data_IF_827342188313
#
_entry.id   IF_827342188313
#
_cell.length_a   1.000
_cell.length_b   1.000
_cell.length_c   1.000
_cell.angle_alpha   90.00
_cell.angle_beta   90.00
_cell.angle_gamma   90.00
#
_symmetry.space_group_name_H-M   'P 1'
#
loop_
_entity.id
_entity.type
_entity.pdbx_description
1 polymer ?
#
# COMPACT_ATOMS: atom_id res chain seq x y z
N UNK A 1 -40.58 12.43 -39.18
CA UNK A 1 -40.65 11.44 -38.00
C UNK A 1 -40.11 12.11 -37.13
N UNK A 2 -39.98 12.05 -35.96
CA UNK A 2 -39.08 13.09 -35.23
C UNK A 2 -38.17 11.96 -34.77
N UNK A 3 -37.07 12.59 -34.36
CA UNK A 3 -35.80 11.73 -34.13
C UNK A 3 -35.78 11.10 -32.37
N UNK A 4 -35.52 9.79 -33.53
CA UNK A 4 -35.30 8.92 -32.29
C UNK A 4 -34.20 8.86 -30.95
N UNK A 5 -34.69 9.28 -30.21
CA UNK A 5 -34.14 9.52 -28.58
C UNK A 5 -32.90 8.69 -28.65
N UNK A 6 -31.55 9.08 -28.80
CA UNK A 6 -30.34 8.03 -28.96
C UNK A 6 -30.16 7.29 -27.78
N UNK A 7 -30.85 5.92 -27.22
CA UNK A 7 -30.44 5.24 -26.16
C UNK A 7 -28.67 5.50 -25.59
N UNK A 8 -28.58 5.87 -24.21
CA UNK A 8 -27.33 6.00 -23.57
C UNK A 8 -27.03 4.75 -23.62
N UNK A 9 -26.49 4.08 -23.93
CA UNK A 9 -25.91 2.80 -23.76
C UNK A 9 -24.46 3.38 -22.61
N UNK A 10 -24.88 2.77 -21.39
CA UNK A 10 -24.67 2.80 -20.13
C UNK A 10 -23.04 2.10 -20.20
N UNK A 11 -23.33 0.86 -20.83
CA UNK A 11 -22.14 0.30 -20.88
C UNK A 11 -20.87 0.69 -21.84
N UNK A 12 -21.25 1.68 -23.15
CA UNK A 12 -20.22 2.44 -23.67
C UNK A 12 -19.60 3.52 -23.21
N UNK A 13 -20.70 4.29 -22.19
CA UNK A 13 -20.00 5.23 -20.96
C UNK A 13 -18.90 4.73 -20.10
N UNK A 14 -19.45 2.84 -19.83
CA UNK A 14 -18.32 2.28 -18.56
C UNK A 14 -17.01 2.44 -19.59
N UNK A 15 -17.02 1.86 -20.34
CA UNK A 15 -15.57 1.64 -21.25
C UNK A 15 -14.90 2.94 -21.36
N UNK A 16 -15.76 3.94 -21.94
CA UNK A 16 -14.99 5.60 -22.54
C UNK A 16 -14.33 6.40 -20.69
N UNK A 17 -15.05 5.75 -19.78
CA UNK A 17 -14.53 5.96 -18.57
C UNK A 17 -13.73 5.48 -18.14
N UNK A 18 -13.49 4.15 -17.88
CA UNK A 18 -12.15 3.19 -17.47
C UNK A 18 -11.11 3.52 -18.69
N UNK A 19 -11.16 3.67 -19.75
CA UNK A 19 -10.09 4.38 -20.67
C UNK A 19 -9.69 5.41 -20.49
N UNK A 20 -10.65 6.85 -19.59
CA UNK A 20 -10.01 7.60 -19.42
C UNK A 20 -9.48 7.78 -18.23
N UNK A 21 -9.85 6.84 -17.12
CA UNK A 21 -9.17 7.17 -15.67
C UNK A 21 -7.79 6.15 -15.96
N UNK A 22 -7.78 5.49 -17.20
CA UNK A 22 -6.17 5.21 -17.24
C UNK A 22 -5.14 6.24 -17.39
N UNK A 23 -5.29 7.75 -17.66
CA UNK A 23 -4.88 8.93 -17.66
C UNK A 23 -4.87 9.57 -16.34
N UNK A 24 -5.46 9.11 -15.47
CA UNK A 24 -5.64 9.91 -13.63
C UNK A 24 -4.75 9.19 -13.02
N UNK A 25 -4.09 10.40 -12.30
CA UNK A 25 -2.43 9.87 -11.69
C UNK A 25 -2.59 10.65 -10.39
N UNK A 26 -1.69 9.99 -9.57
CA UNK A 26 -1.67 11.52 -8.37
C UNK A 26 -0.53 11.04 -7.84
N UNK A 27 0.48 12.35 -8.18
CA UNK A 27 2.02 12.35 -7.71
C UNK A 27 3.13 13.29 -8.45
N UNK A 28 4.07 13.19 -7.86
CA UNK A 28 4.84 13.95 -8.59
C UNK A 28 5.73 13.30 -9.84
N UNK A 29 5.16 14.05 -11.50
CA UNK A 29 5.63 13.22 -12.30
C UNK A 29 4.33 13.36 -13.53
N UNK A 30 3.08 13.48 -13.40
CA UNK A 30 2.01 14.08 -13.91
C UNK A 30 1.54 15.30 -13.92
N UNK A 31 2.42 16.49 -14.50
CA UNK A 31 1.74 17.42 -14.89
C UNK A 31 1.28 17.93 -16.39
N UNK A 32 0.73 16.18 -16.93
CA UNK A 32 0.42 16.65 -18.23
C UNK A 32 -1.50 16.55 -18.72
N UNK A 33 -1.80 16.17 -17.38
CA UNK A 33 -3.75 16.45 -17.44
C UNK A 33 -3.71 17.30 -16.09
N UNK A 34 -4.03 18.49 -15.83
CA UNK A 34 -5.01 19.24 -14.97
C UNK A 34 -4.53 18.77 -13.58
N UNK A 35 -3.16 18.76 -13.16
CA UNK A 35 -3.14 18.60 -11.74
C UNK A 35 -3.83 19.22 -10.80
N UNK A 36 -4.98 18.99 -9.85
CA UNK A 36 -5.34 19.79 -9.40
C UNK A 36 -4.59 20.37 -7.70
N UNK A 37 -3.87 21.31 -7.59
CA UNK A 37 -2.90 21.64 -7.27
C UNK A 37 -3.68 21.85 -5.72
N UNK A 38 -3.23 20.77 -5.10
CA UNK A 38 -3.61 21.02 -3.85
C UNK A 38 -2.73 21.52 -2.69
N UNK A 39 -1.80 22.19 -3.13
CA UNK A 39 -0.94 23.20 -2.15
C UNK A 39 -1.53 24.11 -1.48
N UNK A 40 -1.16 24.05 -0.39
CA UNK A 40 -2.27 25.13 0.67
C UNK A 40 -2.03 26.29 0.06
N UNK A 41 -2.78 27.93 0.27
CA UNK A 41 -2.81 29.21 0.00
C UNK A 41 -1.97 29.81 0.58
N UNK A 42 -1.15 29.21 1.81
CA UNK A 42 -0.41 29.70 2.21
C UNK A 42 1.34 29.32 1.74
N UNK A 43 2.09 30.01 1.38
CA UNK A 43 3.23 29.65 0.27
C UNK A 43 4.47 28.47 0.99
N UNK A 44 5.19 27.80 0.00
CA UNK A 44 6.27 27.65 0.71
C UNK A 44 7.46 28.21 0.93
N UNK A 45 7.61 28.25 2.65
CA UNK A 45 8.94 28.16 2.69
C UNK A 45 9.13 27.00 2.92
N UNK A 46 10.33 26.54 2.61
CA UNK A 46 10.98 24.94 2.75
C UNK A 46 11.78 24.98 4.24
N UNK A 47 11.36 25.94 5.14
CA UNK A 47 11.83 25.74 6.43
C UNK A 47 9.98 25.14 7.17
N UNK A 48 9.82 23.97 7.26
CA UNK A 48 9.65 23.34 8.02
C UNK A 48 9.54 23.46 9.35
N UNK A 49 10.21 23.92 9.86
CA UNK A 49 10.09 24.82 11.12
C UNK A 49 8.86 25.88 10.89
N UNK A 50 7.16 25.34 11.62
CA UNK A 50 6.87 26.40 11.58
C UNK A 50 7.59 27.59 12.81
N UNK A 51 7.76 28.86 12.48
CA UNK A 51 8.06 29.85 13.06
C UNK A 51 6.39 29.86 14.29
N UNK A 52 7.04 29.47 15.69
CA UNK A 52 5.82 30.05 16.12
C UNK A 52 4.87 31.17 16.30
N UNK A 53 5.39 32.13 15.53
CA UNK A 53 4.99 33.70 15.35
C UNK A 53 3.71 33.29 14.29
N UNK A 54 3.85 32.71 13.27
CA UNK A 54 2.74 32.63 12.26
C UNK A 54 1.17 32.28 12.56
N UNK A 55 0.29 34.07 13.21
CA UNK A 55 -0.47 34.00 13.56
C UNK A 55 -1.93 33.20 12.74
N UNK A 56 -1.16 33.11 11.90
CA UNK A 56 -2.32 32.70 10.62
C UNK A 56 -2.43 31.01 11.34
N UNK A 57 -4.39 30.93 11.02
CA UNK A 57 -4.91 29.46 10.74
C UNK A 57 -4.98 29.19 9.39
N UNK A 58 -4.48 28.06 8.92
CA UNK A 58 -4.47 27.34 7.89
C UNK A 58 -5.64 26.74 7.37
N UNK A 59 -6.53 26.47 8.15
CA UNK A 59 -7.55 26.32 7.74
C UNK A 59 -8.71 27.35 7.76
N UNK A 60 -8.25 28.51 8.23
CA UNK A 60 -8.89 29.77 8.42
C UNK A 60 -8.89 30.61 6.63
N UNK A 61 -7.18 30.96 6.72
CA UNK A 61 -6.74 30.97 5.10
C UNK A 61 -7.51 30.26 4.45
N UNK A 62 -7.40 29.00 4.43
CA UNK A 62 -7.86 28.27 3.13
C UNK A 62 -9.87 27.98 3.08
N UNK A 63 -10.42 28.25 4.46
CA UNK A 63 -11.67 28.30 4.36
C UNK A 63 -12.15 29.97 3.43
N UNK A 64 -11.29 30.94 3.69
CA UNK A 64 -11.32 32.38 3.21
C UNK A 64 -11.35 32.17 1.62
N UNK A 65 -10.10 31.39 1.38
CA UNK A 65 -9.73 31.73 -0.31
C UNK A 65 -10.80 30.84 -1.14
N UNK A 66 -11.48 29.17 -0.71
CA UNK A 66 -12.67 28.60 -1.12
C UNK A 66 -13.75 29.82 -1.17
N UNK A 67 -13.99 30.47 -0.33
CA UNK A 67 -15.24 31.27 -0.62
C UNK A 67 -15.05 31.97 -1.92
N UNK A 68 -13.93 32.48 -2.42
CA UNK A 68 -13.63 33.51 -3.42
C UNK A 68 -13.71 32.80 -4.70
N UNK A 69 -13.80 31.41 -4.55
CA UNK A 69 -13.90 29.96 -5.56
C UNK A 69 -14.97 29.84 -5.77
N UNK A 70 -15.38 29.66 -4.54
CA UNK A 70 -17.25 28.10 -4.64
C UNK A 70 -18.13 29.16 -3.68
N UNK A 71 -19.20 29.27 -4.30
CA UNK A 71 -20.46 29.92 -4.36
C UNK A 71 -21.56 29.06 -3.84
N UNK A 72 -21.81 27.64 -3.50
CA UNK A 72 -22.45 26.94 -3.32
C UNK A 72 -23.34 27.34 -1.61
N UNK A 73 -24.74 27.04 -1.98
CA UNK A 73 -25.07 27.15 -0.84
C UNK A 73 -24.66 26.15 0.59
N UNK A 74 -24.41 24.85 0.38
CA UNK A 74 -23.83 24.16 1.50
C UNK A 74 -22.36 24.44 2.18
N UNK A 75 -22.03 24.76 1.23
CA UNK A 75 -20.49 25.90 1.78
C UNK A 75 -20.63 26.99 2.19
N UNK A 76 -21.55 27.66 1.85
CA UNK A 76 -21.73 29.14 2.64
C UNK A 76 -22.58 28.91 4.13
N UNK A 77 -23.19 27.87 3.99
CA UNK A 77 -23.96 27.24 5.24
C UNK A 77 -22.80 26.86 6.29
N UNK A 78 -22.09 25.77 5.95
CA UNK A 78 -20.57 25.41 6.54
C UNK A 78 -19.86 26.59 7.15
N UNK A 79 -19.45 27.40 6.04
CA UNK A 79 -18.68 28.41 6.82
C UNK A 79 -19.21 29.41 8.03
N UNK A 80 -20.53 29.79 7.90
CA UNK A 80 -21.18 30.07 8.63
C UNK A 80 -21.33 29.64 10.35
N UNK A 81 -21.39 28.37 10.29
CA UNK A 81 -21.49 27.56 10.99
C UNK A 81 -20.06 27.24 11.92
N UNK A 82 -18.80 27.20 10.97
CA UNK A 82 -17.42 27.17 11.73
C UNK A 82 -16.68 28.15 11.69
N UNK A 83 -16.73 29.52 11.09
CA UNK A 83 -15.79 30.70 11.08
C UNK A 83 -15.90 30.80 12.37
N UNK A 84 -16.56 31.23 13.47
CA UNK A 84 -16.53 31.49 14.55
C UNK A 84 -16.11 30.67 15.55
N UNK A 85 -15.59 29.47 14.99
CA UNK A 85 -14.78 28.07 15.52
C UNK A 85 -13.49 27.94 15.44
N UNK A 86 -13.15 28.86 14.26
CA UNK A 86 -11.35 29.03 13.90
C UNK A 86 -11.21 30.34 13.26
N UNK A 87 -11.55 31.32 14.00
CA UNK A 87 -11.22 32.51 13.37
C UNK A 87 -9.80 32.92 14.13
N UNK A 88 -9.50 32.05 15.09
CA UNK A 88 -8.09 31.90 15.17
C UNK A 88 -7.40 30.83 15.65
N UNK A 89 -6.26 30.54 15.23
CA UNK A 89 -5.50 29.06 15.75
C UNK A 89 -6.16 28.51 17.27
N UNK A 90 -5.86 29.23 18.23
CA UNK A 90 -6.19 28.94 19.67
C UNK A 90 -8.00 28.03 19.18
N UNK A 91 -8.58 29.16 18.90
CA UNK A 91 -10.14 28.44 18.72
C UNK A 91 -10.39 27.24 17.87
N UNK A 92 -9.17 27.18 16.83
CA UNK A 92 -9.42 26.05 16.02
C UNK A 92 -9.29 24.99 17.11
N UNK A 93 -7.61 24.84 17.46
CA UNK A 93 -7.54 23.92 18.32
C UNK A 93 -7.90 23.54 19.57
N UNK A 94 -9.25 24.78 19.86
CA UNK A 94 -9.92 24.26 21.17
C UNK A 94 -11.34 23.30 20.02
N UNK A 95 -11.95 23.97 19.21
CA UNK A 95 -12.46 23.21 18.07
C UNK A 95 -12.54 21.90 17.73
N UNK A 96 -11.57 21.37 17.29
CA UNK A 96 -10.98 20.70 16.21
C UNK A 96 -11.72 19.60 15.90
N UNK A 97 -12.30 18.96 16.94
CA UNK A 97 -13.76 17.96 17.07
C UNK A 97 -14.68 18.18 16.47
N UNK A 98 -15.68 19.38 16.62
CA UNK A 98 -16.54 20.11 16.11
C UNK A 98 -16.47 20.78 15.06
N UNK A 99 -15.13 21.30 14.24
CA UNK A 99 -14.60 21.22 12.81
C UNK A 99 -14.79 20.38 12.13
N UNK A 100 -13.97 19.00 12.82
CA UNK A 100 -14.25 17.87 11.80
C UNK A 100 -15.70 17.22 11.73
N UNK A 101 -16.28 17.14 12.90
CA UNK A 101 -17.31 16.68 13.00
C UNK A 101 -18.19 17.07 11.62
N UNK A 102 -18.43 18.16 11.30
CA UNK A 102 -19.25 19.09 10.56
C UNK A 102 -18.37 19.18 8.95
N UNK A 103 -17.26 18.89 9.08
CA UNK A 103 -16.21 18.90 7.64
C UNK A 103 -16.87 17.71 7.40
N UNK A 104 -16.92 16.38 7.90
CA UNK A 104 -16.89 15.19 8.02
C UNK A 104 -18.69 15.00 7.18
N UNK A 105 -19.62 15.61 8.03
CA UNK A 105 -20.81 15.53 7.44
C UNK A 105 -21.14 16.98 5.84
N UNK A 106 -20.12 17.21 5.78
CA UNK A 106 -19.98 18.01 4.62
C UNK A 106 -19.65 17.23 3.62
N UNK A 107 -18.86 16.90 3.55
CA UNK A 107 -17.96 15.68 2.59
C UNK A 107 -19.01 14.38 2.32
N UNK A 108 -19.44 14.46 3.17
CA UNK A 108 -20.71 12.82 3.18
C UNK A 108 -21.58 12.93 2.54
N UNK A 109 -22.08 14.44 2.22
CA UNK A 109 -23.53 15.03 1.64
C UNK A 109 -23.54 14.95 0.18
N UNK A 110 -23.91 13.61 -0.22
CA UNK A 110 -23.77 12.88 -1.65
C UNK A 110 -24.45 13.95 -2.73
N UNK A 111 -24.97 14.39 -2.61
CA UNK A 111 -26.04 15.38 -3.19
C UNK A 111 -25.21 15.37 -5.08
N UNK A 112 -26.32 15.28 -5.95
CA UNK A 112 -25.31 14.74 -7.58
C UNK A 112 -24.81 16.11 -7.82
N UNK A 113 -24.82 17.80 -7.04
CA UNK A 113 -24.98 18.89 -7.46
C UNK A 113 -23.98 19.33 -6.28
N UNK A 114 -23.30 18.06 -5.76
CA UNK A 114 -22.04 18.51 -4.70
C UNK A 114 -21.05 19.96 -5.43
N UNK A 115 -20.79 21.05 -6.25
CA UNK A 115 -20.23 21.30 -6.68
C UNK A 115 -19.37 22.05 -5.05
N UNK A 116 -19.52 21.87 -3.91
CA UNK A 116 -18.96 22.34 -3.16
C UNK A 116 -17.93 21.52 -2.76
N UNK A 117 -17.93 20.16 -3.17
CA UNK A 117 -16.80 19.21 -2.77
C UNK A 117 -15.54 19.22 -2.90
N UNK A 118 -15.26 19.53 -3.62
CA UNK A 118 -13.59 20.43 -4.20
C UNK A 118 -13.39 21.27 -2.72
N UNK A 119 -13.93 21.91 -2.42
CA UNK A 119 -13.81 23.37 -1.50
C UNK A 119 -13.61 21.90 -0.18
N UNK A 120 -14.60 21.16 0.06
CA UNK A 120 -14.50 20.38 1.42
C UNK A 120 -13.40 19.63 1.39
N UNK A 121 -12.61 18.89 0.28
CA UNK A 121 -11.38 18.42 0.17
C UNK A 121 -10.30 19.29 0.64
N UNK A 122 -10.46 20.28 -0.48
CA UNK A 122 -9.18 21.40 0.02
C UNK A 122 -8.80 21.63 1.64
N UNK A 123 -10.48 21.48 2.51
CA UNK A 123 -10.65 21.75 3.70
C UNK A 123 -9.97 20.94 4.42
N UNK A 124 -10.32 19.46 4.03
CA UNK A 124 -9.26 18.63 5.00
C UNK A 124 -7.59 18.70 4.82
N UNK A 125 -7.54 19.27 3.51
CA UNK A 125 -5.88 19.05 3.89
C UNK A 125 -5.62 20.16 4.68
N UNK A 126 -6.04 21.30 4.40
CA UNK A 126 -5.91 22.89 5.45
C UNK A 126 -6.00 22.04 7.08
N UNK A 127 -7.18 21.17 7.21
CA UNK A 127 -7.22 20.75 8.60
C UNK A 127 -6.02 19.88 9.16
N UNK A 128 -5.74 18.94 8.44
CA UNK A 128 -4.53 17.99 8.53
C UNK A 128 -3.37 18.64 8.74
N UNK A 129 -3.52 19.46 8.05
CA UNK A 129 -1.87 20.73 8.50
C UNK A 129 -1.98 21.33 9.79
N UNK A 130 -3.51 21.72 9.97
CA UNK A 130 -3.61 22.43 11.44
C UNK A 130 -3.36 21.56 12.42
N UNK A 131 -3.49 20.04 12.69
CA UNK A 131 -3.57 19.34 13.43
C UNK A 131 -2.47 18.43 13.78
N UNK A 132 -1.59 18.57 12.41
CA UNK A 132 -0.26 18.25 12.46
C UNK A 132 -0.05 16.50 12.86
N UNK A 133 0.42 15.90 13.60
CA UNK A 133 0.75 14.72 14.10
C UNK A 133 -0.69 14.26 14.91
N UNK A 134 -1.94 14.56 15.65
CA UNK A 134 -3.05 14.53 15.57
C UNK A 134 -3.73 14.01 14.60
N UNK A 135 -3.20 14.61 13.56
CA UNK A 135 -4.23 14.47 11.99
C UNK A 135 -4.53 12.55 12.27
N UNK A 136 -3.70 11.73 12.54
CA UNK A 136 -3.89 10.76 12.42
C UNK A 136 -5.13 10.18 13.19
N UNK A 137 -5.60 10.92 14.28
CA UNK A 137 -6.76 9.98 15.12
C UNK A 137 -7.99 10.29 14.20
N UNK A 138 -7.89 11.39 13.16
CA UNK A 138 -8.76 11.80 12.47
C UNK A 138 -8.70 10.76 11.02
N UNK A 139 -7.77 10.13 10.44
CA UNK A 139 -7.05 9.47 9.17
C UNK A 139 -8.61 8.79 8.77
N UNK A 140 -8.68 7.96 9.14
CA UNK A 140 -9.76 6.54 8.91
C UNK A 140 -11.09 7.62 8.62
N UNK A 141 -11.68 8.35 9.54
CA UNK A 141 -13.08 8.82 9.16
C UNK A 141 -12.91 10.05 8.11
N UNK A 142 -11.70 10.84 7.97
CA UNK A 142 -11.60 11.07 6.28
C UNK A 142 -11.38 10.85 5.38
N UNK A 143 -10.78 9.46 5.85
CA UNK A 143 -10.33 8.45 4.64
C UNK A 143 -11.82 8.00 3.86
N UNK A 144 -12.62 7.51 4.89
CA UNK A 144 -13.85 7.20 4.98
C UNK A 144 -14.91 7.86 3.96
N UNK A 145 -14.40 8.91 4.31
CA UNK A 145 -15.76 10.12 3.71
C UNK A 145 -15.41 10.52 2.46
N UNK A 146 -14.32 10.96 2.26
CA UNK A 146 -13.56 11.53 0.90
C UNK A 146 -13.76 10.31 -0.27
N UNK A 147 -13.16 8.80 -0.07
CA UNK A 147 -13.95 7.55 -0.39
C UNK A 147 -15.29 7.56 -0.61
N UNK A 148 -15.98 8.02 -0.20
CA UNK A 148 -17.63 7.85 -0.07
C UNK A 148 -17.63 8.98 -1.45
N UNK A 149 -17.35 9.95 -1.38
CA UNK A 149 -17.12 10.95 -2.82
C UNK A 149 -17.10 9.93 -4.11
N UNK A 150 -16.53 8.82 -4.79
CA UNK A 150 -16.74 8.06 -5.36
C UNK A 150 -18.07 7.78 -5.52
N UNK A 151 -19.06 7.99 -4.93
CA UNK A 151 -20.24 7.23 -5.11
C UNK A 151 -21.15 8.03 -4.87
N UNK A 152 -22.52 8.27 -5.57
CA UNK A 152 -23.70 9.12 -5.00
C UNK A 152 -24.28 8.97 -4.59
N UNK A 153 -25.40 9.86 -4.08
CA UNK A 153 -26.57 9.32 -2.97
C UNK A 153 -27.20 7.99 -3.00
N UNK A 154 -26.89 7.23 -4.43
CA UNK A 154 -27.52 6.14 -4.53
C UNK A 154 -26.70 4.92 -4.26
N UNK A 155 -25.66 5.29 -3.97
CA UNK A 155 -24.58 4.30 -3.74
C UNK A 155 -24.16 3.89 -5.66
N UNK A 156 -24.20 4.45 -6.16
CA UNK A 156 -23.98 4.04 -8.00
C UNK A 156 -22.34 4.57 -8.13
N UNK A 157 -21.54 4.27 -8.63
CA UNK A 157 -20.03 5.20 -9.00
C UNK A 157 -20.41 6.49 -9.85
N UNK A 158 -19.74 7.24 -9.34
CA UNK A 158 -19.55 8.31 -10.03
C UNK A 158 -18.73 8.63 -11.50
N UNK A 159 -19.13 8.35 -12.23
CA UNK A 159 -18.32 8.58 -13.68
C UNK A 159 -17.32 9.56 -13.83
N UNK A 160 -16.81 10.22 -13.19
CA UNK A 160 -16.22 11.37 -13.28
C UNK A 160 -14.45 11.28 -13.12
N UNK A 161 -13.88 11.55 -13.52
CA UNK A 161 -12.34 11.58 -13.55
C UNK A 161 -11.71 12.40 -12.90
N UNK A 162 -12.58 13.86 -13.25
CA UNK A 162 -11.58 14.77 -12.17
C UNK A 162 -12.14 14.46 -10.44
N UNK A 163 -13.05 14.15 -10.49
CA UNK A 163 -13.13 13.95 -9.07
C UNK A 163 -12.80 12.59 -8.36
N UNK A 164 -12.52 11.83 -9.13
CA UNK A 164 -11.93 10.73 -8.80
C UNK A 164 -10.23 11.35 -8.58
N UNK A 165 -9.91 11.87 -9.51
CA UNK A 165 -8.20 12.66 -9.42
C UNK A 165 -8.70 13.49 -8.18
N UNK A 166 -9.28 14.31 -8.14
CA UNK A 166 -9.42 15.09 -6.52
C UNK A 166 -9.20 14.39 -4.96
N UNK A 167 -10.01 13.26 -5.15
CA UNK A 167 -10.10 12.29 -3.81
C UNK A 167 -8.92 11.98 -3.52
N UNK A 168 -8.32 11.34 -4.63
CA UNK A 168 -6.92 10.81 -4.49
C UNK A 168 -5.61 11.83 -4.06
N UNK A 169 -6.03 12.91 -4.82
CA UNK A 169 -5.25 14.02 -4.31
C UNK A 169 -5.34 14.58 -3.22
N UNK A 170 -6.50 14.27 -2.67
CA UNK A 170 -6.55 15.05 -1.40
C UNK A 170 -5.73 14.29 -0.18
N UNK A 171 -5.58 12.86 -0.81
CA UNK A 171 -5.26 11.78 -0.01
C UNK A 171 -3.34 11.64 -0.06
N UNK A 172 -3.23 12.16 -1.37
CA UNK A 172 -2.16 12.42 -1.23
C UNK A 172 -1.17 13.66 -0.25
N UNK A 173 -2.08 14.87 -0.61
CA UNK A 173 -1.61 16.05 0.20
C UNK A 173 -1.88 15.92 1.33
N UNK A 174 -3.04 14.55 2.27
CA UNK A 174 -2.37 14.44 3.73
C UNK A 174 -1.34 13.94 4.15
N UNK A 175 -0.51 12.50 2.93
CA UNK A 175 0.77 12.29 3.48
C UNK A 175 1.28 13.02 3.35
N UNK A 176 1.34 13.87 2.49
CA UNK A 176 2.46 15.12 2.07
C UNK A 176 2.35 15.98 3.51
N UNK A 177 1.22 16.02 4.31
CA UNK A 177 1.26 17.37 5.46
C UNK A 177 1.92 16.57 6.49
N UNK A 178 1.20 15.18 6.24
CA UNK A 178 1.81 14.53 7.75
C UNK A 178 3.43 14.02 7.57
N UNK A 179 4.40 14.33 6.73
CA UNK A 179 5.87 13.94 6.59
C UNK A 179 6.65 14.05 7.58
N UNK A 180 6.45 14.87 8.59
CA UNK A 180 7.43 15.31 9.42
C UNK A 180 6.81 14.17 10.60
N UNK A 181 6.12 13.18 10.49
CA UNK A 181 5.57 12.59 11.75
C UNK A 181 5.67 11.56 11.21
N UNK A 182 5.65 10.72 10.39
CA UNK A 182 5.51 9.20 9.48
C UNK A 182 6.32 8.38 10.75
N UNK A 183 7.81 8.72 10.96
CA UNK A 183 8.67 8.40 11.64
C UNK A 183 8.52 8.29 13.08
N UNK A 184 8.13 9.51 13.99
CA UNK A 184 7.86 9.16 14.97
C UNK A 184 7.30 8.13 15.87
N UNK A 185 7.75 7.19 16.53
CA UNK A 185 7.72 6.21 17.33
C UNK A 185 6.44 6.19 18.19
N UNK A 186 5.85 7.42 18.61
CA UNK A 186 4.73 7.56 19.29
C UNK A 186 3.65 7.09 18.08
N UNK A 187 3.60 7.73 17.34
CA UNK A 187 2.92 7.47 16.08
C UNK A 187 2.54 6.48 15.25
N UNK A 188 3.28 5.55 15.59
CA UNK A 188 3.79 4.12 15.39
C UNK A 188 2.73 3.24 14.90
N UNK A 189 1.42 3.03 16.10
CA UNK A 189 0.57 2.16 15.35
C UNK A 189 -0.62 2.92 14.59
N UNK A 190 -0.50 4.11 14.50
CA UNK A 190 -1.74 5.17 13.87
C UNK A 190 -0.86 5.24 12.29
N UNK A 191 0.08 4.78 12.53
CA UNK A 191 0.79 4.95 10.82
C UNK A 191 0.78 3.95 10.35
N UNK A 192 0.85 2.82 10.89
CA UNK A 192 0.58 1.35 10.24
C UNK A 192 -1.00 1.28 9.87
N UNK A 193 -2.30 1.95 11.02
CA UNK A 193 -3.27 1.97 10.77
C UNK A 193 -3.60 2.80 9.14
N UNK A 194 -2.96 3.73 8.92
CA UNK A 194 -3.08 4.55 7.68
C UNK A 194 -2.49 3.40 6.57
N UNK A 195 -1.75 3.06 6.62
CA UNK A 195 -0.83 1.82 5.33
C UNK A 195 -2.20 0.88 5.40
N UNK A 196 -2.63 0.17 6.42
CA UNK A 196 -3.56 -0.83 6.57
C UNK A 196 -4.76 -0.51 5.54
N UNK A 197 -5.46 1.18 5.63
CA UNK A 197 -6.24 1.67 4.97
C UNK A 197 -5.85 1.83 3.74
N UNK A 198 -4.91 2.28 3.14
CA UNK A 198 -4.54 1.96 1.63
C UNK A 198 -4.28 0.82 1.26
N UNK A 199 -3.73 -0.40 2.08
CA UNK A 199 -3.77 -1.59 1.56
C UNK A 199 -5.16 -2.36 1.48
N UNK A 200 -6.09 -2.29 2.27
CA UNK A 200 -6.95 -2.66 2.00
C UNK A 200 -8.03 -1.95 0.53
N UNK A 201 -7.90 -0.79 0.44
CA UNK A 201 -8.09 -0.36 -1.04
C UNK A 201 -7.47 -0.80 -2.19
N UNK A 202 -6.19 -1.56 -1.99
CA UNK A 202 -5.17 -2.21 -2.84
C UNK A 202 -6.00 -3.87 -2.88
N UNK A 203 -7.54 -4.17 -2.64
CA UNK A 203 -7.62 -5.42 -2.44
C UNK A 203 -9.27 -5.03 -3.55
N UNK A 204 -9.42 -3.79 -3.68
CA UNK A 204 -10.36 -3.38 -4.04
C UNK A 204 -10.98 -4.24 -5.52
N UNK A 205 -12.10 -4.48 -6.12
CA UNK A 205 -12.25 -5.08 -7.10
C UNK A 205 -12.05 -4.09 -8.59
N UNK A 206 -12.01 -2.84 -8.57
CA UNK A 206 -11.25 -1.94 -9.44
C UNK A 206 -9.79 -1.79 -9.52
N UNK A 207 -9.18 -2.53 -10.61
CA UNK A 207 -7.79 -1.85 -10.71
C UNK A 207 -7.35 -0.17 -10.76
N UNK A 208 -8.57 0.51 -11.05
CA UNK A 208 -8.06 1.74 -10.97
C UNK A 208 -8.60 2.52 -9.58
N UNK A 209 -8.85 2.21 -8.42
CA UNK A 209 -8.96 1.97 -7.46
C UNK A 209 -7.84 1.51 -6.76
N UNK A 210 -7.37 0.13 -6.84
CA UNK A 210 -5.92 -0.65 -6.34
C UNK A 210 -4.98 0.69 -6.69
N UNK A 211 -4.74 1.08 -7.99
CA UNK A 211 -3.49 1.57 -8.85
C UNK A 211 -3.31 2.71 -7.95
N UNK A 212 -4.32 4.06 -7.94
CA UNK A 212 -4.37 4.84 -7.20
C UNK A 212 -4.21 4.71 -5.71
N UNK A 213 -4.82 3.99 -5.18
CA UNK A 213 -4.12 4.08 -3.93
C UNK A 213 -2.81 3.56 -3.89
N UNK A 214 -1.94 2.68 -4.57
CA UNK A 214 -0.77 2.26 -4.65
C UNK A 214 0.17 3.46 -4.94
N UNK A 215 -0.62 4.52 -5.75
CA UNK A 215 0.50 5.69 -6.17
C UNK A 215 0.28 6.54 -4.77
N UNK A 216 -0.26 6.45 -4.20
CA UNK A 216 -0.55 7.40 -3.17
C UNK A 216 0.47 6.73 -2.24
N UNK A 217 0.30 5.29 -1.72
CA UNK A 217 1.21 4.83 -1.12
C UNK A 217 3.16 5.67 -1.55
N UNK A 218 2.80 4.94 -2.57
CA UNK A 218 4.27 4.82 -3.48
C UNK A 218 4.87 6.66 -3.47
N UNK A 219 4.15 7.49 -3.28
CA UNK A 219 4.26 8.73 -3.68
C UNK A 219 4.33 9.38 -1.66
N UNK A 220 3.90 8.70 -0.61
CA UNK A 220 4.28 8.74 0.86
C UNK A 220 5.61 8.20 0.92
N UNK A 221 6.10 7.34 0.10
CA UNK A 221 7.39 6.48 0.26
C UNK A 221 8.63 7.01 -0.61
N UNK A 222 8.09 7.98 -1.52
CA UNK A 222 9.24 8.85 -2.23
C UNK A 222 9.70 10.06 -1.12
N UNK A 223 8.58 10.35 -0.54
CA UNK A 223 8.79 11.69 0.53
C UNK A 223 9.38 11.14 1.75
N UNK A 224 9.26 10.12 1.94
CA UNK A 224 9.79 9.42 3.24
C UNK A 224 10.22 7.65 2.89
N UNK A 225 12.02 8.10 2.77
CA UNK A 225 12.44 6.28 2.13
C UNK A 225 11.81 5.31 3.26
N UNK A 226 12.14 5.77 4.46
CA UNK A 226 12.53 4.76 5.50
C UNK A 226 10.84 4.12 5.88
N UNK A 227 10.17 4.67 5.27
CA UNK A 227 8.68 4.15 5.50
C UNK A 227 8.61 2.89 4.60
N UNK A 228 9.30 2.46 3.67
CA UNK A 228 8.99 1.60 2.42
C UNK A 228 9.00 0.34 2.77
N UNK A 229 10.00 -0.53 3.87
CA UNK A 229 9.77 -1.19 4.56
C UNK A 229 8.33 -1.89 5.38
N UNK A 230 8.28 -1.44 5.58
CA UNK A 230 6.97 -1.01 6.54
C UNK A 230 5.48 -1.12 5.14
N UNK A 231 5.54 -0.86 4.46
CA UNK A 231 4.36 -0.39 3.53
C UNK A 231 4.92 -1.79 2.55
N UNK A 232 5.81 -2.14 2.60
CA UNK A 232 6.00 -3.83 1.77
C UNK A 232 5.33 -5.01 2.72
N UNK A 233 5.82 -4.49 3.75
CA UNK A 233 5.57 -5.73 4.65
C UNK A 233 3.92 -6.26 5.29
N UNK A 234 3.50 -4.61 5.37
CA UNK A 234 1.95 -4.82 5.52
C UNK A 234 1.24 -5.26 4.09
N UNK A 235 1.45 -5.01 3.16
CA UNK A 235 1.11 -5.50 1.76
C UNK A 235 1.03 -7.00 1.59
N UNK A 236 2.50 -7.74 2.28
CA UNK A 236 2.52 -9.28 2.11
C UNK A 236 1.86 -10.02 2.96
N UNK A 237 1.33 -9.04 4.52
CA UNK A 237 0.97 -9.84 5.48
C UNK A 237 -0.41 -10.57 4.76
N UNK A 238 -1.33 -10.18 4.26
CA UNK A 238 -2.42 -10.90 3.14
C UNK A 238 -2.06 -11.82 2.58
N UNK A 239 -1.11 -11.97 1.76
CA UNK A 239 -0.81 -13.06 1.07
C UNK A 239 -0.49 -13.99 1.62
N UNK A 240 0.34 -13.88 2.55
CA UNK A 240 1.02 -14.84 3.42
C UNK A 240 0.11 -15.55 4.19
N UNK A 241 -0.69 -14.54 4.33
CA UNK A 241 -2.07 -15.52 5.22
C UNK A 241 -3.15 -16.11 3.90
N UNK A 242 -3.40 -15.53 2.94
CA UNK A 242 -3.88 -16.29 1.77
C UNK A 242 -2.85 -17.52 1.70
N UNK A 243 -1.82 -17.57 1.08
CA UNK A 243 -0.73 -18.85 1.39
C UNK A 243 -1.23 -20.03 2.63
N UNK A 244 -1.12 -19.16 4.05
CA UNK A 244 -1.68 -20.27 4.89
C UNK A 244 -2.86 -20.97 5.00
N UNK A 245 -3.73 -20.30 4.37
CA UNK A 245 -4.60 -20.91 4.53
C UNK A 245 -5.22 -22.06 3.31
N UNK A 246 -4.51 -21.37 1.56
CA UNK A 246 -4.53 -22.63 1.13
C UNK A 246 -3.46 -23.34 1.36
N UNK A 247 -2.53 -23.84 2.27
CA UNK A 247 -2.15 -24.87 2.50
C UNK A 247 -2.79 -26.15 3.50
N UNK A 248 -3.91 -24.89 4.72
CA UNK A 248 -5.11 -25.54 4.95
C UNK A 248 -5.71 -26.56 4.29
N UNK A 249 -6.51 -25.58 3.20
CA UNK A 249 -7.56 -26.14 2.37
C UNK A 249 -6.68 -27.27 1.70
N UNK A 250 -5.72 -26.57 1.47
CA UNK A 250 -5.39 -28.36 0.38
C UNK A 250 -5.28 -29.95 2.13
N UNK A 251 -5.00 -29.49 2.51
CA UNK A 251 -4.93 -30.37 3.75
C UNK A 251 -6.14 -31.36 4.20
N UNK A 252 -7.25 -30.64 4.08
CA UNK A 252 -8.53 -30.80 4.43
C UNK A 252 -9.21 -31.44 3.12
N UNK A 253 -8.64 -31.45 2.02
CA UNK A 253 -8.95 -32.27 0.53
C UNK A 253 -8.49 -33.63 0.47
N UNK A 254 -7.18 -33.53 0.95
CA UNK A 254 -6.59 -34.65 0.80
C UNK A 254 -7.00 -35.71 2.52
N UNK A 255 -7.29 -35.02 3.27
CA UNK A 255 -8.25 -35.97 4.29
C UNK A 255 -9.42 -36.42 4.13
N UNK A 256 -10.22 -35.68 3.24
CA UNK A 256 -11.33 -35.87 3.01
C UNK A 256 -11.53 -36.95 1.77
N UNK A 257 -10.58 -37.49 0.76
CA UNK A 257 -10.28 -38.11 0.22
C UNK A 257 -10.05 -39.23 0.35
N UNK A 258 -9.48 -39.74 1.82
CA UNK A 258 -9.44 -40.89 2.56
C UNK A 258 -10.25 -41.55 3.66
N UNK A 259 -11.30 -40.56 3.66
CA UNK A 259 -12.56 -41.11 4.57
C UNK A 259 -13.57 -41.50 3.61
N UNK A 260 -13.62 -41.72 2.18
CA UNK A 260 -14.71 -42.28 1.26
C UNK A 260 -14.33 -43.55 0.75
N UNK A 261 -13.42 -44.35 1.47
CA UNK A 261 -13.48 -46.10 1.29
C UNK A 261 -13.69 -47.14 2.50
N UNK A 262 -14.73 -46.98 2.97
CA UNK A 262 -15.74 -48.41 3.25
C UNK A 262 -16.48 -48.42 4.07
N UNK A 263 -18.13 -48.51 4.29
CA UNK A 263 -18.83 -48.71 5.36
C UNK A 263 -20.33 -48.29 4.76
N UNK A 264 -20.62 -49.39 4.24
CA UNK A 264 -22.48 -49.31 3.79
C UNK A 264 -23.17 -49.37 5.07
N UNK A 265 -24.33 -48.98 5.49
CA UNK A 265 -25.46 -49.22 6.11
C UNK A 265 -25.48 -49.05 7.94
N UNK A 266 -26.08 -47.98 8.17
CA UNK A 266 -27.03 -47.95 9.14
C UNK A 266 -27.94 -46.66 9.38
N UNK A 267 -29.21 -46.75 8.65
CA UNK A 267 -30.28 -46.03 9.50
C UNK A 267 -30.23 -46.05 11.42
N UNK A 268 -30.50 -44.71 11.63
CA UNK A 268 -31.28 -44.69 12.81
C UNK A 268 -31.00 -43.47 13.81
N UNK A 269 -32.26 -42.69 13.48
CA UNK A 269 -33.13 -41.69 14.82
C UNK A 269 -31.83 -40.17 15.31
N UNK A 270 -32.64 -39.48 15.10
CA UNK A 270 -32.48 -38.55 16.36
C UNK A 270 -32.94 -38.70 18.06
N UNK A 271 -32.01 -38.17 19.02
CA UNK A 271 -32.43 -37.01 19.90
C UNK A 271 -31.95 -36.70 20.99
N UNK A 272 -31.84 -35.68 21.38
CA UNK A 272 -31.40 -34.87 22.40
C UNK A 272 -30.69 -35.49 23.60
N UNK A 273 -30.38 -34.82 24.72
CA UNK A 273 -29.84 -34.72 25.86
C UNK A 273 -28.57 -33.87 26.45
N UNK A 274 -29.28 -32.76 27.26
CA UNK A 274 -28.30 -31.81 28.06
C UNK A 274 -27.56 -32.67 29.33
N UNK A 275 -26.12 -31.87 30.00
CA UNK A 275 -25.55 -32.21 31.37
C UNK A 275 -24.83 -33.15 31.50
N UNK A 276 -23.58 -33.09 32.44
CA UNK A 276 -23.61 -31.84 33.41
C UNK A 276 -22.06 -32.40 34.05
N UNK A 277 -21.89 -31.34 34.64
CA UNK A 277 -20.22 -31.08 35.24
C UNK A 277 -20.14 -31.79 36.57
N UNK A 278 -18.53 -32.31 36.65
CA UNK A 278 -17.69 -32.57 38.34
C UNK A 278 -17.27 -34.09 37.68
N UNK A 279 -15.95 -34.19 38.55
CA UNK A 279 -15.21 -33.54 39.28
C UNK A 279 -14.09 -34.50 39.25
N UNK A 280 -13.29 -33.54 39.80
CA UNK A 280 -11.41 -34.14 39.90
C UNK A 280 -11.21 -35.60 40.85
N UNK A 281 -9.98 -36.72 39.89
CA UNK A 281 -9.11 -37.30 41.09
C UNK A 281 -8.19 -37.82 39.77
N UNK A 282 -7.17 -37.64 40.36
CA UNK A 282 -5.51 -37.94 39.99
C UNK A 282 -4.77 -38.82 39.23
N UNK A 283 -3.48 -38.57 38.40
CA UNK A 283 -2.63 -39.41 38.32
C UNK A 283 -2.78 -41.11 37.75
N UNK A 284 -2.61 -41.25 36.23
CA UNK A 284 -1.97 -42.55 36.10
C UNK A 284 -0.63 -42.34 34.52
N UNK A 285 0.41 -42.19 35.33
CA UNK A 285 1.29 -42.03 33.98
C UNK A 285 0.91 -43.08 32.59
N UNK A 286 0.68 -42.41 31.33
CA UNK A 286 0.88 -43.30 30.24
C UNK A 286 0.98 -42.32 29.34
N UNK A 287 2.70 -42.80 28.96
CA UNK A 287 3.27 -42.18 27.86
C UNK A 287 2.12 -42.00 26.51
N UNK A 288 1.15 -40.90 25.79
CA UNK A 288 0.41 -40.93 24.77
C UNK A 288 1.55 -40.51 24.27
N UNK A 289 2.31 -41.08 23.27
CA UNK A 289 3.25 -40.52 22.12
C UNK A 289 2.25 -39.67 21.69
N UNK A 290 2.37 -38.02 21.32
CA UNK A 290 2.32 -37.36 20.47
C UNK A 290 2.40 -37.91 19.46
N UNK A 291 1.50 -38.80 18.71
CA UNK A 291 1.51 -39.04 17.49
C UNK A 291 1.43 -37.25 17.09
N UNK A 292 1.88 -36.91 15.86
CA UNK A 292 1.93 -35.66 15.68
C UNK A 292 1.02 -35.51 14.77
N UNK A 293 0.21 -34.18 14.58
CA UNK A 293 -1.22 -34.05 13.70
C UNK A 293 0.15 -33.29 12.54
N UNK A 294 1.38 -34.05 12.03
CA UNK A 294 1.86 -33.86 11.10
C UNK A 294 0.84 -33.72 9.74
N UNK A 295 0.37 -32.69 9.42
CA UNK A 295 -0.59 -31.93 8.02
C UNK A 295 -0.70 -30.47 7.51
N UNK A 296 -0.32 -29.70 8.28
CA UNK A 296 -0.34 -28.12 8.04
C UNK A 296 1.17 -27.29 7.78
N UNK A 297 2.36 -28.58 6.98
CA UNK A 297 3.18 -28.54 7.06
C UNK A 297 3.31 -27.30 6.25
N UNK A 298 4.07 -26.11 5.77
CA UNK A 298 4.22 -25.34 4.84
C UNK A 298 5.27 -25.85 3.96
N UNK A 299 5.68 -26.45 2.95
CA UNK A 299 6.35 -27.01 2.36
C UNK A 299 6.91 -26.02 1.32
N UNK A 300 7.66 -26.65 0.07
CA UNK A 300 8.11 -26.24 -0.84
C UNK A 300 7.32 -26.27 -1.99
N UNK A 301 7.24 -27.62 -2.22
CA UNK A 301 6.00 -28.02 -3.46
C UNK A 301 4.52 -27.53 -3.38
N UNK A 302 3.94 -27.04 -2.16
CA UNK A 302 2.52 -26.37 -2.15
C UNK A 302 3.17 -24.94 -2.44
N UNK A 303 4.13 -24.45 -2.00
CA UNK A 303 4.43 -22.78 -2.51
C UNK A 303 4.58 -22.86 -4.13
N UNK A 304 4.96 -23.89 -4.68
CA UNK A 304 5.31 -23.71 -5.50
C UNK A 304 3.89 -24.14 -6.93
N UNK A 305 3.15 -24.86 -6.27
CA UNK A 305 1.39 -24.84 -6.87
C UNK A 305 0.44 -23.34 -6.78
N UNK A 306 1.16 -22.83 -5.36
CA UNK A 306 0.24 -21.55 -5.33
C UNK A 306 0.82 -20.41 -5.81
N UNK A 307 2.24 -20.69 -6.39
CA UNK A 307 2.36 -20.11 -7.49
C UNK A 307 1.44 -19.84 -8.58
N UNK A 308 1.58 -21.13 -9.05
CA UNK A 308 1.04 -21.07 -10.44
C UNK A 308 -0.39 -20.87 -10.67
N UNK A 309 -1.19 -21.18 -9.38
CA UNK A 309 -2.91 -21.47 -9.38
C UNK A 309 -3.16 -19.81 -8.91
N UNK A 310 -2.34 -19.45 -8.06
CA UNK A 310 -3.15 -18.55 -7.25
C UNK A 310 -2.20 -16.98 -6.84
N UNK A 311 -1.06 -17.11 -6.89
CA UNK A 311 -0.39 -15.31 -6.37
C UNK A 311 -0.80 -14.80 -7.44
N UNK A 312 -0.34 -14.85 -8.68
CA UNK A 312 -0.91 -13.83 -10.14
C UNK A 312 -1.86 -13.18 -10.02
N UNK A 313 -3.28 -13.62 -9.29
CA UNK A 313 -4.69 -13.44 -9.76
C UNK A 313 -4.96 -12.61 -8.13
N UNK A 314 -3.98 -12.63 -7.34
CA UNK A 314 -4.13 -11.88 -6.43
C UNK A 314 -4.83 -10.31 -6.31
N UNK A 315 -5.50 -9.90 -5.89
CA UNK A 315 -4.93 -8.35 -6.71
C UNK A 315 -4.14 -7.56 -5.95
N UNK A 316 -3.53 -7.89 -4.54
CA UNK A 316 -2.50 -7.46 -3.32
C UNK A 316 -1.60 -7.29 -4.32
N UNK A 317 -0.81 -8.61 -4.86
CA UNK A 317 -0.02 -8.53 -5.92
C UNK A 317 0.15 -8.23 -7.21
N UNK A 318 -1.12 -7.82 -7.61
CA UNK A 318 -1.06 -6.36 -8.91
C UNK A 318 -0.62 -5.07 -8.49
N UNK A 319 -1.03 -4.74 -6.95
CA UNK A 319 -1.40 -4.07 -6.20
C UNK A 319 0.40 -3.27 -5.97
N UNK A 320 0.72 -4.38 -5.58
CA UNK A 320 2.25 -4.18 -5.37
C UNK A 320 3.15 -4.34 -6.67
N UNK A 321 2.63 -4.32 -7.77
CA UNK A 321 3.70 -4.44 -9.46
C UNK A 321 3.37 -2.76 -9.52
N UNK A 322 1.80 -1.82 -9.49
CA UNK A 322 1.75 -0.57 -9.43
C UNK A 322 2.18 0.52 -7.90
N UNK A 323 2.37 -0.35 -7.19
CA UNK A 323 3.14 0.95 -5.95
C UNK A 323 5.19 0.27 -6.81
N UNK A 324 5.58 -1.11 -6.98
CA UNK A 324 6.46 -0.62 -7.23
C UNK A 324 7.44 0.02 -8.12
N UNK A 325 6.34 -0.40 -9.33
CA UNK A 325 6.51 0.78 -10.52
C UNK A 325 6.69 2.59 -10.07
N UNK A 326 5.72 2.94 -9.62
CA UNK A 326 5.55 3.86 -9.46
C UNK A 326 6.33 4.96 -8.20
N UNK A 327 7.15 3.76 -7.35
CA UNK A 327 8.17 4.09 -6.64
C UNK A 327 9.43 4.88 -7.38
N UNK A 328 9.34 3.81 -8.34
CA UNK A 328 10.53 3.80 -9.20
C UNK A 328 10.51 5.02 -10.57
N UNK A 329 9.40 5.26 -10.73
CA UNK A 329 8.78 6.34 -11.84
C UNK A 329 9.27 7.54 -11.55
N UNK A 330 9.55 7.96 -12.40
CA UNK A 330 10.15 9.69 -12.16
C UNK A 330 8.60 10.49 -13.29
N UNK A 331 9.36 11.44 -13.66
CA UNK A 331 8.44 12.91 -14.35
C UNK A 331 8.57 12.48 -15.93
N UNK A 332 6.57 12.28 -16.32
CA UNK A 332 6.70 12.09 -17.75
C UNK A 332 7.52 10.65 -18.67
N UNK A 333 7.42 9.29 -17.64
CA UNK A 333 8.17 8.32 -18.07
C UNK A 333 9.24 8.19 -17.82
N UNK A 334 9.95 9.42 -17.46
CA UNK A 334 10.97 9.27 -16.76
C UNK A 334 11.45 7.79 -15.43
N UNK A 335 12.52 7.94 -15.30
CA UNK A 335 12.73 7.13 -13.87
C UNK A 335 13.00 8.28 -13.13
N UNK A 336 12.82 7.77 -11.33
CA UNK A 336 13.34 8.36 -9.96
C UNK A 336 14.65 8.74 -10.11
N UNK A 337 15.40 10.35 -9.88
CA UNK A 337 16.12 10.42 -10.11
C UNK A 337 16.53 10.06 -8.66
N UNK A 338 16.56 9.36 -7.96
CA UNK A 338 16.80 8.37 -6.81
C UNK A 338 16.27 6.74 -6.99
N UNK A 339 15.98 6.42 -8.18
CA UNK A 339 15.46 5.34 -8.65
C UNK A 339 16.67 4.46 -7.96
N UNK A 340 17.88 4.38 -8.26
CA UNK A 340 18.56 3.00 -7.48
C UNK A 340 18.52 2.81 -6.50
N UNK A 341 18.74 3.97 -5.51
CA UNK A 341 18.53 3.60 -4.22
C UNK A 341 17.18 2.95 -3.19
N UNK A 342 15.93 3.33 -4.35
CA UNK A 342 14.88 2.67 -4.15
C UNK A 342 14.71 1.42 -4.49
N UNK A 343 15.30 1.26 -5.51
CA UNK A 343 15.41 -0.17 -6.58
C UNK A 343 16.13 -1.26 -5.15
N UNK A 344 17.30 -0.33 -4.88
CA UNK A 344 18.44 -1.49 -3.80
C UNK A 344 17.31 -1.78 -2.65
N UNK A 345 16.85 -0.70 -1.82
CA UNK A 345 15.58 -0.84 -0.55
C UNK A 345 14.63 -2.20 -0.95
N UNK A 346 13.84 -1.66 -2.09
CA UNK A 346 13.13 -2.94 -2.75
C UNK A 346 13.60 -4.06 -2.63
N UNK A 347 14.38 -4.62 -3.25
CA UNK A 347 15.38 -6.36 -3.59
C UNK A 347 15.66 -6.60 -2.05
N UNK A 348 15.82 -5.40 -1.22
CA UNK A 348 16.96 -5.82 0.07
C UNK A 348 15.88 -6.31 0.86
N UNK A 349 14.33 -5.57 1.22
CA UNK A 349 12.86 -5.62 2.00
C UNK A 349 12.96 -7.21 1.28
N UNK A 350 12.35 -7.83 0.24
CA UNK A 350 11.94 -8.68 -0.32
C UNK A 350 13.36 -9.71 -0.16
N UNK A 351 14.43 -9.73 0.36
CA UNK A 351 15.15 -10.60 0.53
C UNK A 351 15.99 -11.03 -1.45
N UNK A 352 15.63 -10.77 -1.83
CA UNK A 352 16.28 -10.98 -3.00
C UNK A 352 18.26 -10.48 -3.69
N UNK A 353 18.30 -9.41 -2.50
CA UNK A 353 19.82 -9.26 -2.21
C UNK A 353 20.60 -8.66 -0.81
N UNK A 354 20.80 -9.65 -0.43
CA UNK A 354 21.70 -9.02 0.69
C UNK A 354 22.85 -8.08 1.17
N UNK A 355 23.20 -7.62 -0.43
CA UNK A 355 23.83 -6.06 -0.65
C UNK A 355 22.99 -4.79 -0.35
N UNK A 356 23.62 -4.20 0.32
CA UNK A 356 22.39 -2.54 0.73
C UNK A 356 23.46 -1.70 -0.27
N UNK A 357 24.15 -1.51 -0.47
CA UNK A 357 24.83 -1.17 -1.93
C UNK A 357 25.24 -1.60 -3.28
N UNK A 358 25.71 -1.18 -3.96
CA UNK A 358 26.49 -1.11 -5.38
C UNK A 358 27.27 -0.13 -5.93
N UNK A 359 28.26 -0.60 -6.39
CA UNK A 359 29.53 -0.08 -7.21
C UNK A 359 28.14 0.65 -8.52
N UNK A 360 28.42 1.98 -8.89
CA UNK A 360 27.85 2.58 -10.05
C UNK A 360 28.59 1.85 -10.99
N UNK A 361 28.07 1.33 -12.60
CA UNK A 361 28.59 1.62 -13.40
C UNK A 361 29.06 2.78 -14.08
N UNK A 362 29.06 3.78 -13.59
CA UNK A 362 29.24 5.01 -14.47
C UNK A 362 30.45 5.40 -13.74
N UNK A 363 31.69 6.04 -14.56
CA UNK A 363 32.58 6.43 -13.93
C UNK A 363 31.82 8.27 -14.11
N UNK A 364 32.03 9.10 -13.29
CA UNK A 364 31.17 10.65 -13.38
C UNK A 364 31.86 11.59 -14.43
N UNK A 365 33.21 11.16 -15.05
CA UNK A 365 33.35 12.04 -16.48
C UNK A 365 34.52 13.06 -15.88
N UNK A 366 34.35 13.60 -14.50
CA UNK A 366 35.29 14.29 -13.98
C UNK A 366 36.41 14.13 -13.47
N UNK A 367 36.74 13.07 -14.33
CA UNK A 367 38.53 12.07 -13.99
C UNK A 367 38.79 11.86 -12.20
N UNK A 368 38.08 12.02 -10.99
CA UNK A 368 38.13 11.42 -9.89
C UNK A 368 37.78 10.43 -9.80
N UNK A 369 38.93 9.41 -9.39
CA UNK A 369 38.80 7.82 -9.15
C UNK A 369 38.24 7.39 -8.33
N UNK A 370 36.80 8.15 -7.98
CA UNK A 370 36.00 7.85 -7.18
C UNK A 370 34.90 6.60 -7.08
N UNK A 371 34.57 5.48 -7.08
CA UNK A 371 33.78 4.75 -7.47
C UNK A 371 32.41 5.13 -6.74
N UNK A 372 31.56 5.72 -7.48
CA UNK A 372 30.07 6.02 -7.12
C UNK A 372 29.42 4.67 -6.45
N UNK A 373 28.93 4.93 -5.04
CA UNK A 373 27.89 3.64 -4.71
C UNK A 373 26.61 4.15 -4.79
N UNK A 374 25.79 3.64 -5.25
CA UNK A 374 24.22 3.79 -4.78
C UNK A 374 23.57 2.79 -3.84
N UNK A 375 22.64 2.89 -3.14
CA UNK A 375 21.72 1.94 -1.98
C UNK A 375 21.57 3.10 -0.47
N UNK A 376 21.97 2.47 0.59
CA UNK A 376 21.81 2.24 2.13
C UNK A 376 22.88 2.03 2.78
N UNK A 377 23.31 2.52 3.98
CA UNK A 377 24.25 2.39 4.73
C UNK A 377 23.39 1.32 5.82
N UNK A 378 24.50 0.44 6.63
CA UNK A 378 23.51 -0.21 7.81
C UNK A 378 22.61 0.79 8.69
N UNK A 379 23.39 1.87 9.22
CA UNK A 379 22.88 3.16 9.63
C UNK A 379 21.71 3.43 9.29
N UNK A 380 21.39 3.87 8.17
CA UNK A 380 20.19 4.28 7.27
C UNK A 380 18.91 3.08 7.62
N UNK A 381 19.73 1.59 7.76
CA UNK A 381 18.86 0.81 7.85
C UNK A 381 18.42 0.35 9.19
N UNK A 382 18.96 1.04 9.98
CA UNK A 382 18.78 1.01 11.28
C UNK A 382 16.82 2.19 11.72
N UNK A 383 17.58 2.91 10.68
CA UNK A 383 16.23 3.75 10.33
C UNK A 383 14.86 3.94 10.18
N UNK A 384 14.97 2.25 9.48
CA UNK A 384 13.77 1.27 8.68
C UNK A 384 12.44 1.23 9.78
N UNK A 385 11.64 1.58 9.50
CA UNK A 385 10.39 1.37 9.90
C UNK A 385 9.93 0.22 9.16
N UNK A 386 9.95 -0.55 10.19
CA UNK A 386 9.23 -2.47 10.18
C UNK A 386 8.01 -2.35 10.73
N UNK A 387 6.95 -3.58 10.40
CA UNK A 387 5.86 -4.19 10.89
C UNK A 387 6.25 -4.90 12.42
N UNK A 388 5.57 -5.00 13.06
CA UNK A 388 5.90 -5.36 14.46
C UNK A 388 6.31 -7.44 13.80
N UNK A 389 5.70 -7.97 13.44
CA UNK A 389 5.27 -9.35 13.54
C UNK A 389 6.11 -9.76 12.20
N UNK A 390 6.86 -8.94 10.95
CA UNK A 390 7.60 -8.83 10.34
C UNK A 390 9.18 -9.61 10.90
N UNK A 391 9.27 -8.10 11.90
CA UNK A 391 10.68 -8.64 12.78
C UNK A 391 10.94 -9.95 13.35
N UNK A 392 9.25 -10.26 13.96
CA UNK A 392 9.58 -11.74 14.71
C UNK A 392 9.67 -12.85 13.81
N UNK A 393 8.70 -12.62 12.98
CA UNK A 393 9.04 -13.69 11.47
C UNK A 393 10.04 -14.04 10.60
N UNK A 394 10.80 -13.18 10.40
CA UNK A 394 12.27 -13.24 9.85
C UNK A 394 13.71 -12.57 10.68
N UNK A 395 13.41 -11.37 11.04
CA UNK A 395 14.50 -10.73 11.77
C UNK A 395 15.26 -11.33 12.74
N UNK A 396 14.59 -11.83 13.65
CA UNK A 396 14.38 -11.83 15.31
C UNK A 396 15.51 -13.64 14.67
N UNK A 397 15.28 -14.40 13.77
CA UNK A 397 15.41 -15.39 13.32
C UNK A 397 16.95 -15.45 12.38
N UNK A 398 17.44 -13.91 12.72
CA UNK A 398 19.02 -14.26 12.10
C UNK A 398 19.80 -13.59 12.56
N UNK A 399 19.29 -12.92 13.72
CA UNK A 399 20.75 -12.45 15.04
C UNK A 399 21.28 -13.63 15.96
N UNK A 400 20.02 -14.21 16.26
CA UNK A 400 20.33 -15.64 16.83
C UNK A 400 21.40 -16.70 16.12
N UNK A 401 21.78 -16.29 15.05
CA UNK A 401 22.75 -17.40 14.17
C UNK A 401 23.91 -16.95 13.28
N UNK A 402 23.95 -14.79 13.60
CA UNK A 402 25.57 -14.78 13.37
C UNK A 402 26.28 -14.68 14.91
N UNK A 403 25.23 -14.40 16.20
CA UNK A 403 26.05 -14.63 17.29
C UNK A 403 26.92 -16.14 17.69
N UNK A 404 26.39 -16.91 16.91
CA UNK A 404 27.03 -18.32 17.30
C UNK A 404 28.12 -18.69 16.35
N UNK A 405 28.95 -18.09 15.32
CA UNK A 405 29.63 -18.06 14.52
C UNK A 405 29.67 -19.53 13.90
N UNK A 406 28.11 -20.20 13.49
CA UNK A 406 28.33 -21.56 12.73
C UNK A 406 28.34 -20.54 11.47
N UNK A 407 29.29 -21.54 10.43
CA UNK A 407 29.42 -21.44 9.08
C UNK A 407 27.81 -21.71 8.86
N UNK A 408 27.23 -21.54 7.20
CA UNK A 408 26.02 -21.48 6.98
C UNK A 408 26.33 -22.95 6.05
N UNK A 409 26.12 -23.84 6.97
CA UNK A 409 25.55 -24.74 6.11
C UNK A 409 24.19 -24.67 5.40
N UNK A 410 23.86 -24.44 4.47
CA UNK A 410 22.44 -23.88 3.64
C UNK A 410 21.50 -25.07 3.92
N UNK A 411 20.93 -25.73 4.86
CA UNK A 411 19.94 -27.14 4.51
C UNK A 411 18.74 -25.74 4.34
N UNK A 412 18.94 -25.77 2.65
CA UNK A 412 17.34 -25.58 2.00
C UNK A 412 16.28 -26.72 2.30
N UNK A 413 15.93 -26.85 3.33
CA UNK A 413 15.03 -28.08 3.55
C UNK A 413 14.12 -27.69 4.67
N UNK A 414 12.81 -27.02 4.64
CA UNK A 414 11.34 -27.53 5.17
C UNK A 414 11.38 -26.64 6.47
N UNK A 415 11.76 -25.72 7.10
CA UNK A 415 11.53 -25.15 8.17
C UNK A 415 10.64 -24.12 7.35
N UNK A 416 9.36 -23.93 8.41
CA UNK A 416 8.16 -23.16 8.50
C UNK A 416 8.48 -21.52 7.72
N UNK A 417 9.56 -21.00 8.47
CA UNK A 417 10.25 -20.06 8.77
C UNK A 417 11.05 -19.49 6.77
N UNK A 418 11.57 -21.25 6.68
CA UNK A 418 12.33 -20.77 5.07
C UNK A 418 11.26 -20.40 4.12
N UNK A 419 10.40 -21.64 3.96
CA UNK A 419 8.85 -21.37 3.24
C UNK A 419 8.30 -20.17 3.39
N UNK A 420 8.37 -19.58 4.45
CA UNK A 420 7.88 -18.13 4.47
C UNK A 420 8.48 -17.16 3.56
N UNK A 421 10.07 -17.21 3.93
CA UNK A 421 11.19 -16.39 3.10
C UNK A 421 11.08 -16.87 1.75
N UNK A 422 11.10 -17.72 1.18
CA UNK A 422 11.12 -17.89 -0.17
C UNK A 422 9.78 -17.48 -0.89
N UNK A 423 8.48 -17.67 -0.31
CA UNK A 423 7.09 -16.95 -0.49
C UNK A 423 7.71 -14.97 -0.64
N UNK A 424 8.24 -14.22 0.09
CA UNK A 424 8.26 -13.46 0.21
C UNK A 424 9.23 -12.80 -0.76
N UNK A 425 9.94 -13.42 -0.93
CA UNK A 425 11.37 -13.41 -2.03
C UNK A 425 10.40 -13.37 -3.28
N UNK A 426 9.42 -14.66 -3.67
CA UNK A 426 8.96 -14.55 -4.70
C UNK A 426 7.57 -13.58 -4.70
N UNK A 427 6.68 -13.28 -3.97
CA UNK A 427 6.00 -12.22 -4.38
C UNK A 427 7.04 -11.13 -4.86
N UNK A 428 8.57 -10.62 -4.01
CA UNK A 428 9.07 -9.51 -4.39
C UNK A 428 9.75 -9.39 -6.00
N UNK A 429 10.39 -11.11 -6.21
CA UNK A 429 10.84 -11.02 -7.57
C UNK A 429 9.40 -10.99 -8.55
N UNK A 430 8.49 -11.20 -8.51
CA UNK A 430 6.83 -10.96 -9.36
C UNK A 430 6.56 -9.15 -9.69
N UNK A 431 6.40 -9.20 -8.52
CA UNK A 431 6.11 -7.44 -8.60
C UNK A 431 7.30 -6.91 -8.63
N UNK A 432 8.14 -6.71 -8.42
CA UNK A 432 9.43 -5.71 -8.92
C UNK A 432 9.83 -5.79 -10.64
N UNK A 433 9.81 -7.48 -10.85
CA UNK A 433 10.24 -7.79 -11.99
C UNK A 433 8.74 -7.57 -13.38
N UNK A 434 7.75 -7.55 -12.94
CA UNK A 434 6.47 -6.89 -13.67
C UNK A 434 6.49 -5.16 -13.78
N UNK A 435 7.05 -4.50 -12.29
CA UNK A 435 7.07 -3.22 -12.31
C UNK A 435 7.91 -2.75 -13.23
N UNK A 436 8.89 -3.08 -13.72
CA UNK A 436 10.23 -2.84 -14.10
C UNK A 436 10.09 -2.92 -15.51
N UNK A 437 9.16 -4.01 -16.22
CA UNK A 437 8.65 -4.47 -17.56
C UNK A 437 7.49 -3.55 -18.08
N UNK A 438 6.74 -2.95 -17.26
CA UNK A 438 5.44 -1.79 -17.15
C UNK A 438 6.17 -0.76 -17.34
N UNK A 439 7.22 -0.07 -16.93
CA UNK A 439 8.81 0.65 -16.89
C UNK A 439 9.29 0.64 -18.21
N UNK A 440 9.45 -0.30 -19.08
CA UNK A 440 10.44 -0.61 -20.03
C UNK A 440 9.38 -0.33 -21.48
N UNK A 441 8.04 -1.04 -21.18
CA UNK A 441 7.02 -0.66 -21.85
C UNK A 441 6.07 0.57 -22.45
N UNK A 442 6.39 1.11 -21.42
CA UNK A 442 6.11 2.72 -21.09
C UNK A 442 6.76 3.44 -21.73
N UNK A 443 8.05 3.57 -21.98
CA UNK A 443 9.60 3.71 -22.72
C UNK A 443 9.11 4.24 -24.50
N UNK A 444 8.99 6.15 -24.16
CA UNK A 444 9.44 6.53 -25.80
C UNK A 444 10.44 5.63 -26.81
N UNK A 445 10.33 5.81 -27.71
CA UNK A 445 11.24 5.05 -28.36
C UNK A 445 12.77 5.87 -29.12
N UNK A 446 13.28 6.60 -28.45
CA UNK A 446 14.93 7.26 -29.04
C UNK A 446 15.36 6.54 -28.77
N UNK A 447 16.26 5.93 -29.95
CA UNK A 447 17.84 5.91 -29.70
C UNK A 447 18.88 7.07 -29.63
N UNK A 448 19.41 7.16 -29.18
CA UNK A 448 20.25 5.89 -27.92
C UNK A 448 19.67 6.24 -26.61
N UNK A 449 19.11 5.15 -25.80
CA UNK A 449 18.84 4.62 -24.28
C UNK A 449 19.21 5.34 -23.67
N UNK A 450 19.01 5.81 -22.53
CA UNK A 450 19.57 6.74 -21.57
C UNK A 450 20.17 5.86 -20.71
N UNK A 451 21.58 6.40 -20.24
CA UNK A 451 22.37 5.12 -19.21
C UNK A 451 21.45 4.04 -18.42
N UNK A 452 20.49 4.87 -17.42
CA UNK A 452 19.92 4.24 -16.91
C UNK A 452 18.89 3.28 -17.10
N UNK A 453 18.34 3.23 -18.04
CA UNK A 453 17.74 2.74 -18.78
C UNK A 453 18.26 0.94 -19.76
N UNK A 454 19.80 1.25 -19.85
CA UNK A 454 20.66 -0.10 -19.84
C UNK A 454 21.06 -0.53 -18.60
N UNK A 455 20.82 -0.10 -17.38
CA UNK A 455 20.99 -0.68 -16.11
C UNK A 455 19.94 -1.49 -15.60
N UNK A 456 18.56 -0.76 -16.11
CA UNK A 456 17.28 -0.95 -15.45
C UNK A 456 17.17 -2.78 -16.90
N UNK A 457 17.50 -2.60 -17.69
CA UNK A 457 17.60 -4.06 -18.63
C UNK A 457 18.60 -5.13 -18.31
N UNK A 458 19.60 -4.88 -17.43
CA UNK A 458 20.58 -5.21 -17.06
C UNK A 458 20.16 -6.36 -15.80
N UNK A 459 19.46 -5.06 -14.93
CA UNK A 459 18.81 -5.87 -13.48
C UNK A 459 17.31 -6.69 -14.19
N UNK A 460 16.48 -6.09 -15.17
CA UNK A 460 15.62 -7.18 -15.74
C UNK A 460 15.91 -8.39 -15.92
N UNK A 461 16.67 -8.41 -16.69
CA UNK A 461 17.41 -9.84 -16.59
C UNK A 461 18.17 -11.06 -15.79
N UNK A 462 18.76 -9.99 -14.67
CA UNK A 462 19.29 -10.29 -13.41
C UNK A 462 17.85 -10.93 -12.59
N UNK A 463 17.18 -9.94 -12.49
CA UNK A 463 15.73 -10.24 -11.61
C UNK A 463 14.69 -11.65 -12.69
N UNK A 464 14.74 -11.21 -13.42
CA UNK A 464 14.05 -12.49 -14.81
C UNK A 464 15.46 -14.23 -14.29
N UNK A 465 16.46 -14.08 -14.66
CA UNK A 465 17.57 -14.96 -13.81
C UNK A 465 16.84 -15.78 -12.63
N UNK A 466 17.15 -14.52 -11.42
CA UNK A 466 16.17 -15.20 -9.86
C UNK A 466 15.03 -15.32 -10.36
N UNK A 467 14.06 -14.67 -10.90
CA UNK A 467 12.72 -15.92 -10.85
C UNK A 467 12.89 -17.08 -11.76
N UNK A 468 13.79 -17.47 -12.94
CA UNK A 468 13.61 -18.61 -13.35
C UNK A 468 14.63 -19.45 -12.65
N UNK A 469 15.09 -18.97 -11.73
CA UNK A 469 16.23 -19.38 -11.12
C UNK A 469 15.47 -20.43 -9.58
N UNK A 470 14.36 -19.61 -9.15
CA UNK A 470 13.40 -19.50 -8.17
C UNK A 470 12.65 -20.86 -8.90
N UNK A 471 12.17 -19.97 -9.89
CA UNK A 471 11.15 -21.75 -11.07
C UNK A 471 12.17 -22.96 -11.27
N UNK A 472 13.33 -22.58 -11.66
CA UNK A 472 13.88 -23.75 -12.34
C UNK A 472 14.96 -24.64 -11.27
N UNK A 473 15.12 -24.19 -9.88
CA UNK A 473 16.28 -24.82 -9.42
C UNK A 473 16.11 -26.13 -8.49
N UNK A 474 14.85 -26.75 -9.21
CA UNK A 474 14.21 -28.17 -8.63
C UNK A 474 13.92 -29.33 -9.86
N UNK A 475 14.77 -28.93 -11.25
CA UNK A 475 14.24 -29.98 -12.12
C UNK A 475 15.25 -30.81 -12.42
N UNK A 476 16.79 -30.70 -11.47
CA UNK A 476 17.45 -31.55 -11.73
C UNK A 476 18.15 -32.12 -9.73
N UNK A 477 17.21 -32.88 -9.61
CA UNK A 477 17.56 -33.89 -8.30
C UNK A 477 16.88 -35.07 -8.80
#
# INVERSE_FOLDING_TARGET
MPPKKRGHNARGREKIFRNAVQHVHVGIGYNVLGAINMQPAGGFTDDWAPHPESEDCAFLTELNEQMLSHSTTDFKSFRWEVLDLCSSRALFQLNHRKIAQKLLLAMMNRDKFAEGFEAFARLTVAFAREMREKFFLYFECFHQAINGGIYDANGQLLADTRRLQLIFSAQAAWCREMRPFWLLQEQRKLVELVIKLYVRQMHDSKEYIRRLAAEVLASTCRMTRELLPLVLEVMCVDVVHDFKDYCGDDARKVRGADDDVDGMDNEEEYEESHGTIGTHHEEGNRVREVMGSKTNALTLDRLLRYQKERLSFLPVVDSLCFFAADVLRGIRGSLNTNFENFYVVLIYVFGLSKRTNFSSAYDSGYGVNEQEFFGFTVEEAEGFAHYTHWKELFLESREEYEKEGVEFVQQHGDTQTGVLGELVQMIGATSIGSALRTLIEEMPTPQPLPPQWVMLMMILRRIEMIVEACTHHRCKC
#
